data_IF_989602716489
#
_entry.id   IF_989602716489
#
_cell.length_a   1.000
_cell.length_b   1.000
_cell.length_c   1.000
_cell.angle_alpha   90.00
_cell.angle_beta   90.00
_cell.angle_gamma   90.00
#
_symmetry.space_group_name_H-M   'P 1'
#
loop_
_entity.id
_entity.type
_entity.pdbx_description
1 polymer ?
#
# COMPACT_ATOMS: atom_id res chain seq x y z
N UNK A 1 23.27 2.87 -7.04
CA UNK A 1 23.40 2.15 -5.93
C UNK A 1 22.10 1.46 -5.78
N UNK A 2 21.31 0.12 -5.07
CA UNK A 2 20.62 -0.26 -4.63
C UNK A 2 19.81 0.02 -4.09
N UNK A 3 18.14 0.58 -4.45
CA UNK A 3 17.79 0.88 -2.81
C UNK A 3 17.73 0.19 -1.57
N UNK A 4 17.66 0.98 -0.43
CA UNK A 4 17.63 0.18 0.86
C UNK A 4 16.39 -0.48 1.31
N UNK A 5 16.05 -1.17 1.77
CA UNK A 5 14.79 -1.85 2.47
C UNK A 5 13.81 -0.56 2.88
N UNK A 6 14.39 0.06 3.57
CA UNK A 6 13.57 1.21 4.36
C UNK A 6 13.05 2.10 2.54
N UNK A 7 13.61 2.71 1.81
CA UNK A 7 13.18 3.35 0.93
C UNK A 7 12.18 2.96 0.01
N UNK A 8 12.67 1.48 0.16
CA UNK A 8 11.23 0.51 -0.55
C UNK A 8 10.12 0.52 0.31
N UNK A 9 10.41 0.36 1.30
CA UNK A 9 9.01 0.66 2.10
C UNK A 9 8.50 2.17 2.14
N UNK A 10 9.42 3.00 2.33
CA UNK A 10 8.47 4.00 2.65
C UNK A 10 7.90 4.68 0.82
N UNK A 11 8.65 4.19 -0.45
CA UNK A 11 7.63 4.41 -1.62
C UNK A 11 6.20 3.42 -1.77
N UNK A 12 6.66 2.24 -1.24
CA UNK A 12 5.28 1.01 -1.13
C UNK A 12 4.04 1.95 -0.51
N UNK A 13 4.37 2.49 0.93
CA UNK A 13 3.79 3.10 1.63
C UNK A 13 3.12 4.25 1.27
N UNK A 14 3.65 5.46 0.35
CA UNK A 14 3.04 6.16 -0.15
C UNK A 14 2.67 5.94 -1.69
N UNK A 15 2.38 4.93 -2.48
CA UNK A 15 2.06 4.21 -3.31
C UNK A 15 0.13 3.45 -2.26
N UNK A 16 0.73 3.31 -1.41
CA UNK A 16 0.03 2.46 -0.88
C UNK A 16 -1.48 3.92 -0.18
N UNK A 17 -0.92 4.76 -0.13
CA UNK A 17 -1.37 5.96 0.16
C UNK A 17 -2.21 6.52 -0.95
N UNK A 18 -1.72 7.31 -1.87
CA UNK A 18 -1.92 7.81 -3.33
C UNK A 18 -3.37 6.90 -3.78
N UNK A 19 -3.26 4.71 -3.96
CA UNK A 19 -4.08 4.28 -4.23
C UNK A 19 -5.80 4.03 -3.32
N UNK A 20 -5.23 4.44 -1.87
CA UNK A 20 -6.92 4.84 -0.71
C UNK A 20 -6.99 5.54 -1.55
N UNK A 21 -6.28 6.70 -1.34
CA UNK A 21 -7.13 7.88 -1.87
C UNK A 21 -8.22 8.13 -2.95
N UNK A 22 -7.39 7.64 -4.02
CA UNK A 22 -8.52 7.65 -5.15
C UNK A 22 -9.57 6.63 -5.43
N UNK A 23 -9.55 5.60 -4.49
CA UNK A 23 -10.18 4.16 -4.31
C UNK A 23 -11.52 4.57 -3.15
N UNK A 24 -11.20 6.34 -2.12
CA UNK A 24 -12.27 6.20 -1.75
C UNK A 24 -12.55 7.27 -1.76
N UNK A 25 -12.38 8.47 -3.39
CA UNK A 25 -13.09 9.29 -3.84
C UNK A 25 -14.73 9.33 -4.18
N UNK A 26 -15.16 10.68 -3.80
CA UNK A 26 -16.68 10.40 -4.45
C UNK A 26 -17.20 9.93 -5.90
N UNK A 27 -16.33 9.90 -6.50
CA UNK A 27 -16.71 9.30 -8.21
C UNK A 27 -15.83 8.23 -8.69
N UNK A 28 -15.12 7.88 -7.48
CA UNK A 28 -14.62 6.36 -7.36
C UNK A 28 -14.88 5.35 -8.04
N UNK A 29 -14.16 4.55 -8.72
CA UNK A 29 -14.84 3.10 -9.59
C UNK A 29 -14.42 2.05 -8.80
N UNK A 30 -15.48 0.88 -8.81
CA UNK A 30 -15.46 -0.43 -8.21
C UNK A 30 -13.77 -0.83 -8.77
N UNK A 31 -13.62 -0.38 -9.82
CA UNK A 31 -11.70 -0.80 -10.51
C UNK A 31 -10.83 -0.29 -9.32
N UNK A 32 -10.71 0.37 -8.86
CA UNK A 32 -10.15 1.67 -8.20
C UNK A 32 -9.56 0.78 -7.00
N UNK A 33 -10.95 0.28 -6.25
CA UNK A 33 -10.78 -0.05 -4.71
C UNK A 33 -10.20 -1.72 -5.66
N UNK A 34 -10.32 -2.47 -6.46
CA UNK A 34 -10.07 -3.47 -6.71
C UNK A 34 -8.91 -3.56 -7.01
N UNK A 35 -7.86 -2.34 -7.74
CA UNK A 35 -6.52 -2.30 -7.84
C UNK A 35 -5.45 -2.05 -6.43
N UNK A 36 -6.32 -1.35 -5.88
CA UNK A 36 -5.74 -1.15 -4.27
C UNK A 36 -5.55 -2.60 -3.30
N UNK A 37 -7.01 -3.00 -3.23
CA UNK A 37 -6.85 -4.67 -2.78
C UNK A 37 -6.27 -5.48 -3.61
N UNK A 38 -5.78 -5.38 -4.61
CA UNK A 38 -5.15 -6.52 -5.62
C UNK A 38 -3.61 -5.94 -5.17
N UNK A 39 -3.09 -4.57 -4.87
CA UNK A 39 -2.08 -3.99 -4.39
C UNK A 39 -1.40 -4.99 -2.80
N UNK A 40 -2.22 -4.31 -2.08
CA UNK A 40 -2.39 -5.56 -0.87
C UNK A 40 -2.09 -6.96 -0.81
N UNK A 41 -2.84 -7.60 -1.62
CA UNK A 41 -2.56 -9.26 -2.14
C UNK A 41 -1.17 -8.95 -2.20
N UNK A 42 -0.59 -8.65 -3.30
CA UNK A 42 0.59 -8.64 -4.03
C UNK A 42 1.78 -8.42 -3.09
N UNK A 43 1.62 -7.30 -1.81
CA UNK A 43 2.38 -7.41 -1.02
C UNK A 43 2.68 -8.45 0.25
N UNK A 44 1.59 -8.75 0.96
CA UNK A 44 1.00 -10.31 1.28
C UNK A 44 1.53 -11.39 0.64
N UNK A 45 1.63 -11.68 -0.72
CA UNK A 45 2.07 -13.02 -1.10
C UNK A 45 3.64 -12.72 -1.52
N UNK A 46 4.20 -11.40 -1.41
CA UNK A 46 5.70 -10.92 -1.30
C UNK A 46 6.12 -11.13 -0.28
N UNK A 47 5.36 -11.28 0.93
CA UNK A 47 6.35 -11.47 2.24
C UNK A 47 6.11 -10.57 2.92
N UNK A 48 4.86 -9.55 3.12
CA UNK A 48 5.13 -8.48 3.52
C UNK A 48 4.07 -8.16 4.18
N UNK A 49 4.01 -7.87 5.73
CA UNK A 49 2.92 -7.53 6.38
C UNK A 49 2.62 -5.80 6.53
N UNK A 50 1.63 -5.39 6.50
CA UNK A 50 1.40 -4.24 6.42
C UNK A 50 -0.29 -3.37 7.42
N UNK A 51 -0.30 -2.95 7.66
CA UNK A 51 -1.22 -2.11 8.53
C UNK A 51 -1.63 -0.67 8.14
N UNK A 52 -2.70 -0.29 8.24
CA UNK A 52 -3.44 1.68 8.24
C UNK A 52 -2.86 2.21 9.54
N UNK A 53 -2.34 2.93 9.95
CA UNK A 53 -2.62 3.12 11.20
C UNK A 53 -3.75 4.43 11.84
N UNK A 54 -3.91 5.20 12.83
CA UNK A 54 -4.96 5.37 13.40
C UNK A 54 -4.93 7.35 12.58
N UNK A 55 -4.06 7.63 11.79
CA UNK A 55 -3.55 9.05 10.87
C UNK A 55 -4.04 8.64 9.67
N UNK A 56 -4.59 7.28 9.32
CA UNK A 56 -5.10 6.70 7.78
C UNK A 56 -3.77 6.41 7.09
N UNK A 57 -2.52 6.51 7.70
CA UNK A 57 -1.03 6.16 6.49
C UNK A 57 -0.61 4.63 7.01
N UNK A 58 -0.47 4.13 5.04
CA UNK A 58 0.05 2.62 5.26
C UNK A 58 1.74 2.62 5.65
N UNK A 59 1.44 1.78 6.70
CA UNK A 59 3.23 1.19 7.31
C UNK A 59 3.36 -0.52 6.73
N UNK A 60 4.69 -0.56 6.12
CA UNK A 60 4.78 -1.90 5.65
C UNK A 60 6.33 -2.10 6.26
N UNK A 61 6.21 -3.70 6.78
CA UNK A 61 7.26 -4.79 6.74
C UNK A 61 7.60 -6.09 6.45
N UNK A 62 8.80 -6.83 6.35
CA UNK A 62 9.09 -7.62 5.93
C UNK A 62 8.03 -8.98 6.97
N UNK A 63 7.58 -9.46 6.66
CA UNK A 63 6.88 -10.95 7.18
C UNK A 63 8.21 -11.67 7.99
N UNK A 64 8.11 -12.18 9.07
CA UNK A 64 8.88 -13.12 10.09
C UNK A 64 9.16 -14.58 9.12
#
# INVERSE_FOLDING_TARGET
MRATQKEINERTENFLNERWIIANMEDSRPQDMSYYNGALKALEFAGYDWQRDVDGKHRVWKAR
#
